data_IF_995714736465
#
_entry.id   IF_995714736465
#
_cell.length_a   1.000
_cell.length_b   1.000
_cell.length_c   1.000
_cell.angle_alpha   90.00
_cell.angle_beta   90.00
_cell.angle_gamma   90.00
#
_symmetry.space_group_name_H-M   'P 1'
#
loop_
_entity.id
_entity.type
_entity.pdbx_description
1 polymer ?
#
# COMPACT_ATOMS: atom_id res chain seq x y z
N UNK A 1 -9.62 -5.26 -22.75
CA UNK A 1 -9.93 -5.93 -21.79
C UNK A 1 -11.31 -6.34 -21.16
N UNK A 2 -11.16 -8.04 -20.54
CA UNK A 2 -12.47 -8.77 -20.28
C UNK A 2 -12.26 -8.17 -18.29
N UNK A 3 -13.54 -7.71 -18.09
CA UNK A 3 -13.34 -7.10 -16.93
C UNK A 3 -12.83 -8.65 -15.68
N UNK A 4 -11.98 -7.65 -14.65
CA UNK A 4 -11.87 -9.15 -13.91
C UNK A 4 -12.87 -9.52 -13.25
N UNK A 5 -13.55 -11.03 -13.14
CA UNK A 5 -13.80 -11.84 -11.86
C UNK A 5 -13.95 -11.20 -11.01
N UNK A 6 -14.49 -10.96 -9.67
CA UNK A 6 -14.92 -10.71 -8.37
C UNK A 6 -14.29 -11.76 -7.69
N UNK A 7 -14.26 -12.77 -8.05
CA UNK A 7 -14.18 -14.46 -7.42
C UNK A 7 -12.36 -14.23 -7.48
N UNK A 8 -11.89 -13.90 -8.43
CA UNK A 8 -10.34 -13.88 -8.62
C UNK A 8 -9.72 -12.71 -8.02
N UNK A 9 -10.29 -11.52 -7.90
CA UNK A 9 -10.17 -9.82 -7.28
C UNK A 9 -9.92 -10.54 -5.66
N UNK A 10 -10.91 -10.90 -5.28
CA UNK A 10 -11.44 -11.64 -4.07
C UNK A 10 -9.98 -12.52 -3.43
N UNK A 11 -9.62 -13.30 -4.21
CA UNK A 11 -8.33 -14.39 -4.16
C UNK A 11 -7.47 -13.34 -4.06
N UNK A 12 -6.68 -12.26 -4.73
CA UNK A 12 -6.00 -11.58 -4.77
C UNK A 12 -5.71 -10.65 -3.76
N UNK A 13 -6.87 -9.93 -3.03
CA UNK A 13 -7.12 -9.38 -2.16
C UNK A 13 -6.76 -10.21 -0.76
N UNK A 14 -7.18 -11.41 -0.46
CA UNK A 14 -6.82 -12.31 0.40
C UNK A 14 -5.59 -12.34 0.58
N UNK A 15 -4.69 -12.70 -0.99
CA UNK A 15 -3.28 -12.53 -0.79
C UNK A 15 -2.31 -11.29 -0.10
N UNK A 16 -3.10 -10.14 -0.51
CA UNK A 16 -2.57 -8.72 -0.17
C UNK A 16 -2.57 -8.51 1.18
N UNK A 17 -3.93 -9.05 2.06
CA UNK A 17 -4.03 -8.86 3.22
C UNK A 17 -3.00 -9.62 3.89
N UNK A 18 -2.97 -11.06 3.48
CA UNK A 18 -1.29 -11.95 4.29
C UNK A 18 -0.57 -10.90 4.01
N UNK A 19 -0.43 -10.41 3.05
CA UNK A 19 1.12 -10.38 2.69
C UNK A 19 1.49 -8.95 4.15
N UNK A 20 0.30 -8.00 3.93
CA UNK A 20 0.65 -7.04 5.40
C UNK A 20 0.46 -7.49 6.63
N UNK A 21 -0.34 -8.68 6.92
CA UNK A 21 -0.16 -9.02 8.35
C UNK A 21 0.87 -9.87 8.40
N UNK A 22 1.76 -10.90 7.63
CA UNK A 22 3.01 -11.07 7.54
C UNK A 22 3.96 -9.72 7.79
N UNK A 23 3.99 -8.66 7.31
CA UNK A 23 4.89 -7.56 7.72
C UNK A 23 4.68 -6.84 9.16
N UNK A 24 3.52 -7.18 9.90
CA UNK A 24 2.92 -7.31 11.61
C UNK A 24 3.84 -8.33 12.30
N UNK A 25 4.27 -9.46 11.93
CA UNK A 25 4.85 -10.55 12.45
C UNK A 25 5.88 -10.77 12.55
N UNK A 26 6.72 -11.44 13.47
CA UNK A 26 8.32 -12.10 12.87
C UNK A 26 8.45 -12.87 11.41
N UNK A 27 7.65 -13.31 10.63
CA UNK A 27 7.78 -13.44 9.49
C UNK A 27 8.53 -12.59 8.58
N UNK A 28 8.28 -11.55 8.62
CA UNK A 28 9.05 -10.40 8.83
C UNK A 28 10.11 -10.54 8.28
N UNK A 29 11.15 -11.12 9.36
CA UNK A 29 12.55 -10.75 9.80
C UNK A 29 12.72 -12.04 8.25
N UNK A 30 12.19 -12.60 7.77
CA UNK A 30 12.45 -13.47 6.33
C UNK A 30 12.44 -12.81 5.56
N UNK A 31 11.89 -11.42 5.58
CA UNK A 31 12.33 -10.86 3.99
C UNK A 31 13.35 -9.74 3.87
N UNK A 32 13.42 -10.16 1.93
CA UNK A 32 14.68 -10.13 1.60
C UNK A 32 14.06 -8.93 0.71
N UNK A 33 15.04 -8.24 -0.16
CA UNK A 33 14.72 -7.13 -1.35
C UNK A 33 13.85 -8.04 -2.32
N UNK A 34 13.57 -9.36 -2.39
CA UNK A 34 13.30 -10.01 -3.59
C UNK A 34 11.74 -10.26 -3.18
N UNK A 35 10.92 -10.19 -1.61
CA UNK A 35 10.46 -10.43 -1.20
C UNK A 35 9.48 -9.23 -1.04
N UNK A 36 10.18 -8.02 -0.84
CA UNK A 36 9.78 -6.71 -0.90
C UNK A 36 9.14 -6.62 -2.18
N UNK A 37 10.18 -6.98 -3.33
CA UNK A 37 9.69 -6.35 -4.63
C UNK A 37 8.51 -6.59 -5.12
N UNK A 38 8.20 -8.50 -4.78
CA UNK A 38 6.93 -8.70 -5.16
C UNK A 38 5.66 -8.35 -4.05
N UNK A 39 6.00 -8.07 -2.86
CA UNK A 39 5.13 -7.77 -2.11
C UNK A 39 4.22 -6.04 -3.10
N UNK A 40 5.61 -5.32 -3.12
CA UNK A 40 5.37 -4.26 -3.77
C UNK A 40 4.53 -4.27 -5.33
N UNK A 41 4.86 -4.94 -6.39
CA UNK A 41 4.21 -5.67 -7.45
C UNK A 41 3.20 -5.72 -7.10
N UNK A 42 2.27 -6.58 -5.69
CA UNK A 42 1.17 -6.85 -5.39
C UNK A 42 0.08 -5.76 -4.95
N UNK A 43 0.80 -4.88 -4.31
CA UNK A 43 0.11 -3.75 -3.87
C UNK A 43 -0.20 -2.85 -4.94
N UNK A 44 0.58 -2.64 -6.35
CA UNK A 44 0.33 -2.01 -7.18
C UNK A 44 -0.68 -2.58 -7.93
N UNK A 45 -0.96 -3.87 -8.35
CA UNK A 45 -1.66 -4.44 -8.96
C UNK A 45 -3.03 -4.86 -8.37
N UNK A 46 -2.89 -4.61 -7.32
CA UNK A 46 -4.59 -4.43 -6.47
C UNK A 46 -5.35 -3.41 -6.28
N UNK A 47 -4.63 -2.02 -6.16
CA UNK A 47 -4.56 -0.58 -6.45
C UNK A 47 -5.35 -0.60 -7.70
N UNK A 48 -4.64 -0.81 -9.56
CA UNK A 48 -4.83 -1.10 -10.55
C UNK A 48 -6.25 -1.88 -10.78
N UNK A 49 -6.01 -3.08 -9.82
CA UNK A 49 -7.26 -4.57 -10.48
C UNK A 49 -8.43 -3.25 -9.73
N UNK A 50 -8.85 -2.90 -8.82
CA UNK A 50 -9.71 -2.84 -7.91
C UNK A 50 -10.29 -1.00 -8.98
N UNK A 51 -9.16 -0.42 -9.33
CA UNK A 51 -9.83 1.21 -10.05
C UNK A 51 -10.68 0.54 -11.44
N UNK A 52 -10.63 -0.52 -12.11
CA UNK A 52 -11.33 -1.00 -12.95
C UNK A 52 -12.70 -1.90 -12.69
N UNK A 53 -12.45 -2.07 -11.44
CA UNK A 53 -13.99 -2.76 -11.09
C UNK A 53 -15.33 -2.20 -11.33
N UNK A 54 -16.53 -2.46 -11.52
CA UNK A 54 -17.51 -1.71 -11.22
C UNK A 54 -18.17 -1.87 -9.34
N UNK A 55 -19.07 -0.52 -9.10
CA UNK A 55 -19.66 -0.27 -8.12
C UNK A 55 -20.13 -1.66 -7.65
N UNK A 56 -20.76 -2.20 -7.86
CA UNK A 56 -21.28 -3.62 -7.21
C UNK A 56 -20.18 -4.85 -7.33
N UNK A 57 -19.28 -4.97 -8.00
CA UNK A 57 -18.24 -5.69 -7.26
C UNK A 57 -17.65 -4.93 -6.35
N UNK A 58 -17.41 -3.60 -6.49
CA UNK A 58 -16.77 -3.09 -4.72
C UNK A 58 -17.19 -3.23 -3.89
N UNK A 59 -18.86 -3.01 -3.89
CA UNK A 59 -19.72 -3.16 -2.71
C UNK A 59 -19.43 -4.82 -2.35
N UNK A 60 -19.36 -5.55 -3.34
CA UNK A 60 -19.34 -6.76 -2.99
C UNK A 60 -17.92 -7.36 -1.86
N UNK A 61 -16.69 -6.90 -2.55
CA UNK A 61 -15.36 -6.83 -1.60
C UNK A 61 -15.35 -6.15 -0.60
N UNK A 62 -16.06 -5.14 -0.51
CA UNK A 62 -16.14 -4.20 0.78
C UNK A 62 -17.20 -5.31 1.94
N UNK A 63 -18.35 -5.77 1.30
CA UNK A 63 -19.28 -6.75 2.35
C UNK A 63 -18.46 -7.94 3.05
N UNK A 64 -17.52 -8.67 1.69
CA UNK A 64 -16.52 -10.04 2.31
C UNK A 64 -15.76 -9.79 3.31
N UNK A 65 -14.97 -8.52 2.78
CA UNK A 65 -13.76 -8.74 3.87
C UNK A 65 -13.97 -7.31 5.10
N UNK A 66 -15.25 -7.25 4.93
CA UNK A 66 -15.57 -6.14 6.24
C UNK A 66 -15.19 -6.25 7.69
N UNK A 67 -15.10 -7.26 7.89
CA UNK A 67 -14.70 -7.43 9.32
C UNK A 67 -12.92 -8.46 9.28
N UNK A 68 -12.50 -8.10 8.53
CA UNK A 68 -11.11 -8.19 7.73
C UNK A 68 -10.25 -7.11 8.54
N UNK A 69 -9.71 -7.04 9.56
CA UNK A 69 -8.90 -6.13 10.18
C UNK A 69 -7.44 -5.68 9.05
N UNK A 70 -7.21 -4.08 8.93
CA UNK A 70 -6.33 -4.19 7.71
C UNK A 70 -4.97 -4.37 8.93
N UNK A 71 -3.81 -4.71 8.94
CA UNK A 71 -2.60 -4.51 9.49
C UNK A 71 -1.89 -3.34 9.65
N UNK A 72 -2.74 -2.14 9.76
CA UNK A 72 -2.33 -0.80 9.60
C UNK A 72 -2.31 -0.08 11.67
N UNK A 73 -1.19 0.85 11.53
CA UNK A 73 -1.29 1.64 13.04
C UNK A 73 -2.19 1.56 13.64
N UNK A 74 -3.00 2.11 13.43
CA UNK A 74 -4.90 1.87 14.40
C UNK A 74 -4.97 0.93 14.28
N UNK A 75 -4.66 -0.10 15.42
CA UNK A 75 -5.54 -1.24 16.22
C UNK A 75 -6.97 -0.93 15.51
N UNK A 76 -7.54 -1.69 14.44
CA UNK A 76 -8.60 -2.00 14.31
C UNK A 76 -9.69 -0.99 13.13
N UNK A 77 -8.69 -0.47 11.95
CA UNK A 77 -9.07 -0.04 10.89
C UNK A 77 -10.36 -1.14 10.29
N UNK A 78 -11.35 -0.97 9.90
CA UNK A 78 -12.04 -1.81 9.13
C UNK A 78 -11.63 -1.72 7.89
N UNK A 79 -12.00 -3.07 7.45
CA UNK A 79 -11.36 -2.74 5.74
C UNK A 79 -12.47 -2.08 4.86
N UNK A 80 -11.86 -0.88 4.14
CA UNK A 80 -12.78 -0.30 3.35
C UNK A 80 -11.71 -0.62 2.19
N UNK A 81 -12.67 -0.13 1.21
CA UNK A 81 -12.59 -0.28 -0.70
C UNK A 81 -11.19 1.09 -0.97
N UNK A 82 -11.40 2.13 -0.18
CA UNK A 82 -10.40 3.03 0.01
C UNK A 82 -8.36 2.41 -0.08
N UNK A 83 -8.75 1.68 1.42
CA UNK A 83 -7.70 0.32 1.08
C UNK A 83 -6.59 0.06 0.42
N UNK A 84 -7.85 -0.73 -0.56
CA UNK A 84 -7.44 -1.38 -1.42
C UNK A 84 -7.00 -0.44 -2.75
N UNK A 85 -7.73 0.52 -3.21
CA UNK A 85 -6.98 1.85 -3.74
C UNK A 85 -5.91 2.50 -3.52
N UNK A 86 -5.85 2.33 -2.50
CA UNK A 86 -4.30 3.07 -1.84
C UNK A 86 -3.47 1.70 -1.38
N UNK A 87 -3.24 0.59 -1.73
CA UNK A 87 -2.85 -0.60 -1.57
C UNK A 87 -1.23 -0.25 -1.40
N UNK A 88 -0.33 0.57 -2.90
CA UNK A 88 0.26 0.59 -2.28
C UNK A 88 1.09 1.53 -0.78
N UNK A 89 0.00 2.60 -0.86
CA UNK A 89 0.60 3.61 0.61
C UNK A 89 0.76 2.59 1.37
N UNK A 90 -0.61 2.07 1.94
CA UNK A 90 -0.73 0.93 2.84
C UNK A 90 -0.01 -0.23 2.73
N UNK A 91 0.72 -0.66 1.80
CA UNK A 91 1.96 -1.68 1.86
C UNK A 91 3.28 -0.46 2.69
N UNK A 92 3.41 0.23 2.15
CA UNK A 92 4.76 1.27 2.73
C UNK A 92 4.31 1.69 4.09
N UNK A 93 3.32 1.92 4.15
CA UNK A 93 2.83 2.12 5.81
C UNK A 93 3.14 0.99 6.81
N UNK A 94 2.45 -0.14 6.60
CA UNK A 94 2.52 -1.17 6.92
C UNK A 94 4.13 -1.56 7.41
N UNK A 95 4.85 -1.68 6.23
CA UNK A 95 6.34 -2.36 6.01
C UNK A 95 7.03 -0.72 7.54
N UNK A 96 6.87 0.37 7.51
CA UNK A 96 7.71 1.41 8.03
C UNK A 96 7.22 1.33 9.57
N UNK A 97 6.01 0.70 9.71
CA UNK A 97 5.20 0.84 10.86
C UNK A 97 5.15 -0.44 11.46
N UNK A 98 5.83 -1.78 11.08
CA UNK A 98 6.35 -2.94 11.72
C UNK A 98 7.09 -3.12 12.79
N UNK A 99 6.46 -3.87 14.08
CA UNK A 99 7.51 -3.53 15.04
C UNK A 99 8.56 -4.73 15.16
N UNK A 100 8.56 -5.14 13.61
CA UNK A 100 9.74 -6.19 13.53
C UNK A 100 10.94 -5.83 12.65
N UNK A 101 10.82 -4.14 11.97
CA UNK A 101 11.25 -3.43 11.00
C UNK A 101 12.83 -2.97 12.23
N UNK A 102 12.64 -2.67 13.36
CA UNK A 102 14.10 -2.19 14.28
C UNK A 102 15.04 -3.25 14.34
N UNK A 103 14.54 -4.42 14.54
CA UNK A 103 14.93 -5.39 14.65
C UNK A 103 15.52 -6.58 13.34
N UNK A 104 15.07 -5.86 12.18
CA UNK A 104 15.05 -6.87 11.41
C UNK A 104 16.84 -7.09 10.70
N UNK A 105 17.21 -8.36 10.72
CA UNK A 105 18.61 -8.01 10.07
C UNK A 105 18.93 -7.58 8.56
N UNK A 106 18.19 -7.46 7.85
CA UNK A 106 18.54 -6.73 6.57
C UNK A 106 17.91 -5.44 6.95
N UNK A 107 17.36 -4.48 7.87
CA UNK A 107 16.91 -3.55 8.46
C UNK A 107 17.52 -2.28 7.04
N UNK A 108 18.45 -2.02 7.10
CA UNK A 108 19.14 -0.95 5.66
C UNK A 108 18.22 -1.31 4.55
N UNK A 109 18.01 -2.54 3.85
CA UNK A 109 18.40 -2.89 3.36
C UNK A 109 16.79 -2.62 2.34
N UNK A 110 15.59 -3.14 3.69
CA UNK A 110 14.26 -2.70 3.61
C UNK A 110 14.22 -1.56 3.58
N UNK A 111 15.01 -0.73 4.03
CA UNK A 111 14.71 0.39 4.15
C UNK A 111 15.07 1.29 2.79
N UNK A 112 16.03 0.88 2.18
CA UNK A 112 16.23 1.18 0.70
C UNK A 112 15.20 0.51 -0.36
N UNK A 113 14.90 -0.44 -0.21
CA UNK A 113 13.52 -0.61 -0.90
C UNK A 113 12.33 0.14 -0.75
N UNK A 114 12.21 0.60 0.74
CA UNK A 114 10.66 1.92 0.98
C UNK A 114 11.27 2.95 0.14
N UNK A 115 12.13 3.59 0.57
CA UNK A 115 12.57 4.54 -0.18
C UNK A 115 12.71 5.11 -1.49
N UNK A 116 13.03 3.71 -2.16
CA UNK A 116 13.11 3.97 -3.81
C UNK A 116 11.45 3.76 -3.96
N UNK A 117 10.25 3.38 -3.60
CA UNK A 117 8.56 2.76 -3.75
C UNK A 117 8.61 3.90 -3.50
N UNK A 118 8.63 5.34 -2.55
CA UNK A 118 8.06 6.28 -1.89
C UNK A 118 7.41 7.42 -3.15
N UNK A 119 8.67 7.58 -4.66
CA UNK A 119 8.52 8.16 -5.34
C UNK A 119 7.55 7.33 -6.35
N UNK A 120 7.16 6.57 -6.40
CA UNK A 120 6.21 5.53 -6.91
C UNK A 120 4.87 5.64 -6.90
N UNK A 121 4.53 5.84 -5.54
CA UNK A 121 3.01 5.99 -4.63
C UNK A 121 2.32 7.14 -5.48
N UNK A 122 1.13 6.44 -6.01
CA UNK A 122 -0.21 7.32 -6.68
C UNK A 122 -0.44 8.23 -5.78
N UNK A 123 -0.10 9.55 -6.15
CA UNK A 123 -0.76 11.09 -5.85
C UNK A 123 -1.75 10.68 -4.93
N UNK A 124 -2.60 11.38 -4.15
CA UNK A 124 -3.83 11.47 -3.99
C UNK A 124 -3.85 12.84 -4.45
N UNK A 125 -4.40 13.06 -5.68
CA UNK A 125 -5.50 14.30 -5.72
C UNK A 125 -6.98 14.56 -5.00
N UNK A 126 -5.99 15.03 -4.18
CA UNK A 126 -7.50 16.13 -3.48
C UNK A 126 -8.22 16.86 -4.12
N UNK A 127 -9.20 16.05 -4.22
CA UNK A 127 -10.37 17.42 -5.12
C UNK A 127 -10.60 18.27 -4.19
N UNK A 128 -9.74 19.27 -4.01
CA UNK A 128 -10.27 20.66 -3.85
C UNK A 128 -9.56 21.53 -4.70
N UNK A 129 -11.18 21.59 -5.24
CA UNK A 129 -10.70 22.81 -6.32
C UNK A 129 -11.24 24.09 -5.35
N UNK A 130 -10.02 24.53 -5.34
CA UNK A 130 -10.10 25.97 -5.32
C UNK A 130 -8.75 26.24 -4.06
N UNK A 131 -7.76 26.76 -5.03
CA UNK A 131 -7.32 28.39 -4.20
C UNK A 131 -5.99 27.99 -5.14
N UNK A 132 -5.47 28.84 -6.44
CA UNK A 132 -4.70 29.46 -7.16
C UNK A 132 -3.64 30.17 -6.14
N UNK A 133 -2.47 29.58 -5.63
CA UNK A 133 -1.10 30.63 -5.95
C UNK A 133 -0.02 29.69 -5.56
N UNK A 134 0.66 29.63 -7.11
CA UNK A 134 2.21 29.66 -7.15
C UNK A 134 2.98 29.66 -5.90
N UNK A 135 4.66 28.94 -5.76
CA UNK A 135 5.43 29.48 -5.72
C UNK A 135 6.86 28.57 -5.53
N UNK A 136 7.64 28.21 -6.19
CA UNK A 136 8.94 28.43 -6.71
C UNK A 136 10.00 27.65 -5.56
N UNK A 137 10.32 26.30 -6.23
CA UNK A 137 12.15 25.91 -5.79
C UNK A 137 12.59 26.57 -5.23
N UNK A 138 12.66 26.09 -3.90
CA UNK A 138 13.69 26.53 -2.30
C UNK A 138 14.98 25.62 -2.91
N UNK A 139 15.83 25.97 -3.89
CA UNK A 139 17.24 25.28 -3.55
C UNK A 139 18.17 26.41 -4.24
N UNK A 140 18.90 27.22 -3.31
CA UNK A 140 19.65 27.67 -3.64
C UNK A 140 20.96 27.76 -2.81
N UNK A 141 21.44 26.84 -2.90
CA UNK A 141 22.99 26.62 -2.04
C UNK A 141 23.78 27.96 -2.94
N UNK A 142 24.26 28.28 -1.51
CA UNK A 142 25.12 29.84 -2.12
C UNK A 142 26.55 28.97 -1.04
N UNK A 143 27.27 28.44 -1.77
CA UNK A 143 28.62 28.19 -1.43
C UNK A 143 29.38 29.78 -1.99
N UNK A 144 30.14 29.83 -1.01
CA UNK A 144 31.80 30.79 -0.88
C UNK A 144 30.89 32.55 -1.05
#
# INVERSE_FOLDING_TARGET
MAAPNVDEVSIHVTKFLGILKSSQTQEFHGWNSVAMRRAWDWAKFISEAVEHLDDAAKSHLNNTFRFDGVPSLSFSAEFTMSVLEQAPHEFVRAVVCSPYLVTHPLRSEIVQCVVSYYPQLPQHVSSDANSTTSSTRLFAVRTS
#
